data_IF_514831537616
#
_entry.id   IF_514831537616
#
_cell.length_a   1.000
_cell.length_b   1.000
_cell.length_c   1.000
_cell.angle_alpha   90.00
_cell.angle_beta   90.00
_cell.angle_gamma   90.00
#
_symmetry.space_group_name_H-M   'P 1'
#
loop_
_entity.id
_entity.type
_entity.pdbx_description
1 polymer ?
#
# COMPACT_ATOMS: atom_id res chain seq x y z
N UNK A 1 -1.97 -0.42 -19.38
CA UNK A 1 -3.43 -1.28 -18.43
C UNK A 1 -4.47 -0.25 -17.59
N UNK A 2 -5.24 -0.74 -17.87
CA UNK A 2 -7.09 -0.59 -16.87
C UNK A 2 -7.07 -0.80 -15.64
N UNK A 3 -7.61 0.11 -15.12
CA UNK A 3 -7.67 -0.01 -13.35
C UNK A 3 -8.46 -1.08 -12.99
N UNK A 4 -9.73 -1.36 -13.85
CA UNK A 4 -10.46 -2.95 -13.85
C UNK A 4 -9.31 -3.66 -14.47
N UNK A 5 -8.55 -4.34 -15.00
CA UNK A 5 -7.62 -5.10 -14.98
C UNK A 5 -6.98 -5.33 -13.93
N UNK A 6 -6.43 -4.67 -13.31
CA UNK A 6 -5.61 -4.96 -12.22
C UNK A 6 -6.28 -5.03 -10.48
N UNK A 7 -7.63 -4.54 -10.59
CA UNK A 7 -8.66 -4.97 -9.71
C UNK A 7 -9.19 -6.53 -10.14
N UNK A 8 -8.96 -7.19 -10.86
CA UNK A 8 -9.72 -8.57 -11.38
C UNK A 8 -8.39 -9.12 -11.02
N UNK A 9 -7.09 -8.76 -11.46
CA UNK A 9 -5.98 -9.48 -11.10
C UNK A 9 -5.47 -9.92 -9.60
N UNK A 10 -5.84 -8.68 -8.73
CA UNK A 10 -5.95 -8.50 -7.32
C UNK A 10 -7.01 -9.80 -6.95
N UNK A 11 -8.26 -9.53 -7.50
CA UNK A 11 -9.34 -10.45 -6.96
C UNK A 11 -9.30 -11.84 -7.46
N UNK A 12 -8.67 -12.05 -8.39
CA UNK A 12 -8.24 -13.53 -8.63
C UNK A 12 -7.14 -13.94 -8.09
N UNK A 13 -6.46 -13.45 -7.17
CA UNK A 13 -5.33 -14.12 -6.45
C UNK A 13 -5.87 -14.51 -5.00
N UNK A 14 -7.05 -13.44 -4.67
CA UNK A 14 -7.57 -13.51 -3.32
C UNK A 14 -9.20 -14.98 -3.49
N UNK A 15 -9.42 -15.23 -4.88
CA UNK A 15 -10.50 -16.35 -4.91
C UNK A 15 -11.78 -15.11 -5.27
N UNK A 16 -11.53 -14.17 -5.24
CA UNK A 16 -12.93 -13.14 -5.14
C UNK A 16 -13.05 -12.66 -6.55
N UNK A 17 -14.57 -12.43 -6.98
CA UNK A 17 -15.27 -11.70 -7.99
C UNK A 17 -15.36 -10.52 -8.05
N UNK A 18 -15.20 -9.95 -9.43
CA UNK A 18 -15.37 -8.42 -9.99
C UNK A 18 -17.35 -7.96 -9.08
N UNK A 19 -18.00 -8.78 -9.90
CA UNK A 19 -19.07 -8.61 -8.75
C UNK A 19 -19.33 -9.21 -7.31
N UNK A 20 -18.88 -10.00 -6.81
CA UNK A 20 -18.43 -9.78 -5.54
C UNK A 20 -18.27 -8.20 -4.74
N UNK A 21 -17.24 -7.34 -5.64
CA UNK A 21 -16.82 -6.27 -5.30
C UNK A 21 -17.80 -5.23 -5.70
N UNK A 22 -18.82 -5.53 -6.27
CA UNK A 22 -19.55 -4.84 -6.66
C UNK A 22 -20.80 -4.45 -5.68
N UNK A 23 -21.37 -5.41 -5.31
CA UNK A 23 -21.83 -6.04 -3.91
C UNK A 23 -21.46 -5.41 -2.69
N UNK A 24 -20.29 -5.88 -2.67
CA UNK A 24 -19.36 -5.22 -1.56
C UNK A 24 -19.36 -3.59 -1.11
N UNK A 25 -19.29 -2.91 -2.39
CA UNK A 25 -19.59 -1.57 -2.86
C UNK A 25 -20.89 -1.05 -2.75
N UNK A 26 -21.91 -1.87 -2.55
CA UNK A 26 -23.43 -1.43 -2.76
C UNK A 26 -24.05 -0.99 -4.51
N UNK A 27 -22.92 -1.13 -5.43
CA UNK A 27 -23.06 -0.86 -6.58
C UNK A 27 -23.20 -1.93 -7.65
N UNK A 28 -23.65 -1.87 -8.65
CA UNK A 28 -23.77 -3.00 -9.55
C UNK A 28 -22.47 -2.72 -10.54
N UNK A 29 -22.53 -4.24 -11.16
CA UNK A 29 -20.86 -4.58 -11.87
C UNK A 29 -20.58 -3.31 -13.14
N UNK A 30 -21.84 -2.87 -13.28
CA UNK A 30 -21.76 -1.96 -14.67
C UNK A 30 -21.62 -0.61 -14.39
N UNK A 31 -22.18 -0.34 -12.95
CA UNK A 31 -21.92 1.45 -12.18
C UNK A 31 -20.57 1.29 -11.50
N UNK A 32 -20.02 -0.07 -11.49
CA UNK A 32 -18.27 -0.03 -11.16
C UNK A 32 -17.62 -0.12 -12.05
N UNK A 33 -17.84 -0.59 -13.15
CA UNK A 33 -17.15 -0.64 -14.58
C UNK A 33 -17.13 1.21 -14.63
N UNK A 34 -18.39 1.66 -14.98
CA UNK A 34 -18.40 3.35 -15.44
C UNK A 34 -17.63 4.07 -14.69
N UNK A 35 -17.80 3.83 -13.21
CA UNK A 35 -17.36 4.68 -12.51
C UNK A 35 -15.79 4.36 -12.39
N UNK A 36 -14.89 3.42 -12.64
CA UNK A 36 -13.96 3.47 -12.65
C UNK A 36 -12.80 3.64 -14.34
N UNK A 37 -13.83 3.41 -15.44
CA UNK A 37 -13.53 3.76 -16.57
C UNK A 37 -13.19 5.51 -16.59
N UNK A 38 -14.72 6.33 -15.89
CA UNK A 38 -14.57 7.86 -15.85
C UNK A 38 -14.04 8.14 -14.95
N UNK A 39 -13.29 7.55 -13.79
CA UNK A 39 -12.41 8.20 -12.98
C UNK A 39 -13.63 8.99 -11.56
N UNK A 40 -14.93 8.45 -11.84
CA UNK A 40 -15.74 8.68 -10.86
C UNK A 40 -15.67 8.33 -9.85
N UNK A 41 -15.02 7.49 -9.45
CA UNK A 41 -14.84 6.28 -8.27
C UNK A 41 -14.71 6.98 -7.37
N UNK A 42 -15.26 7.25 -6.17
CA UNK A 42 -15.22 7.58 -4.83
C UNK A 42 -14.45 7.22 -4.10
N UNK A 43 -13.04 7.87 -3.39
CA UNK A 43 -11.85 7.74 -2.76
C UNK A 43 -12.33 6.50 -1.77
N UNK A 44 -13.28 7.01 -1.30
CA UNK A 44 -13.72 6.48 0.15
C UNK A 44 -13.99 4.79 -0.31
N UNK A 45 -14.10 4.05 -1.92
CA UNK A 45 -14.69 3.22 -2.09
C UNK A 45 -13.38 2.63 -2.73
N UNK A 46 -12.67 3.15 -2.98
CA UNK A 46 -11.47 2.82 -3.12
C UNK A 46 -10.19 2.29 -2.30
N UNK A 47 -10.67 3.01 -0.74
CA UNK A 47 -9.79 2.43 0.46
C UNK A 47 -10.90 1.37 0.97
N UNK A 48 -11.93 1.24 0.76
CA UNK A 48 -12.79 0.09 1.34
C UNK A 48 -12.18 -1.57 0.28
N UNK A 49 -11.84 -1.31 -0.70
CA UNK A 49 -11.24 -2.04 -1.66
C UNK A 49 -10.11 -2.52 -1.30
N UNK A 50 -8.80 -1.63 -1.34
CA UNK A 50 -7.70 -1.73 -0.43
C UNK A 50 -7.73 -2.07 0.64
N UNK A 51 -8.52 -2.05 1.79
CA UNK A 51 -8.61 -2.70 3.33
C UNK A 51 -8.92 -4.03 3.07
N UNK A 52 -10.46 -4.17 2.61
CA UNK A 52 -10.66 -5.28 2.26
C UNK A 52 -10.06 -7.04 1.41
N UNK A 53 -9.17 -6.11 0.18
CA UNK A 53 -8.01 -6.66 -0.12
C UNK A 53 -6.64 -6.98 0.63
N UNK A 54 -6.87 -6.09 1.28
CA UNK A 54 -5.03 -6.05 2.26
C UNK A 54 -3.87 -5.01 1.18
N UNK A 55 -4.49 -5.00 0.23
CA UNK A 55 -3.37 -4.11 -0.73
C UNK A 55 -3.17 -2.79 -0.15
N UNK A 56 -2.09 -1.83 -0.95
CA UNK A 56 -1.97 -0.79 -0.83
C UNK A 56 -2.86 -0.09 -1.77
N UNK A 57 -3.95 1.30 -1.28
CA UNK A 57 -4.67 2.05 -2.63
C UNK A 57 -3.44 1.95 -3.39
N UNK A 58 -2.56 2.58 -3.55
CA UNK A 58 -1.26 2.84 -5.01
C UNK A 58 -1.50 2.00 -5.74
N UNK A 59 -1.71 0.71 -5.08
CA UNK A 59 -1.33 -0.48 -6.19
C UNK A 59 -2.44 -0.55 -7.45
N UNK A 60 -3.61 -0.01 -7.17
CA UNK A 60 -4.67 -0.43 -7.96
C UNK A 60 -4.17 1.17 -9.31
N UNK A 61 -3.35 1.56 -9.28
CA UNK A 61 -2.52 2.65 -10.11
C UNK A 61 -1.22 2.17 -10.50
N UNK A 62 -0.61 1.48 -10.29
CA UNK A 62 0.93 1.04 -10.83
C UNK A 62 0.83 0.13 -12.19
N UNK A 63 2.06 0.35 -13.41
CA UNK A 63 2.09 -0.34 -14.50
C UNK A 63 3.04 -1.00 -14.42
N UNK A 64 2.57 -2.37 -15.14
CA UNK A 64 3.29 -3.91 -15.34
C UNK A 64 4.45 -4.17 -14.97
N UNK A 65 5.07 -3.23 -14.99
CA UNK A 65 6.70 -3.48 -13.83
C UNK A 65 6.43 -3.88 -12.95
N UNK A 66 5.99 -3.88 -12.32
CA UNK A 66 5.75 -3.68 -10.57
C UNK A 66 5.85 -5.54 -10.23
N UNK A 67 6.72 -5.81 -9.94
CA UNK A 67 6.21 -7.26 -8.62
C UNK A 67 5.99 -7.07 -7.29
N UNK A 68 4.63 -7.19 -7.48
CA UNK A 68 4.04 -6.94 -5.87
C UNK A 68 4.30 -7.99 -5.06
N UNK A 69 5.62 -7.88 -4.21
CA UNK A 69 5.84 -8.35 -3.30
C UNK A 69 5.13 -8.80 -2.17
N UNK A 70 4.55 -9.77 -1.72
CA UNK A 70 3.42 -9.89 -0.84
C UNK A 70 4.12 -10.37 0.31
N UNK A 71 5.63 -10.98 0.67
CA UNK A 71 6.12 -11.18 1.09
C UNK A 71 6.65 -9.97 2.06
N UNK A 72 6.84 -9.29 1.48
CA UNK A 72 7.92 -7.76 1.75
C UNK A 72 6.37 -6.98 2.83
N UNK A 73 6.82 -6.70 4.05
CA UNK A 73 6.12 -6.36 4.69
C UNK A 73 6.06 -4.76 4.01
N UNK A 74 4.92 -4.03 4.14
CA UNK A 74 4.58 -2.56 3.50
C UNK A 74 5.75 -1.68 4.09
N UNK A 75 6.35 -1.01 3.27
CA UNK A 75 7.06 0.32 4.23
C UNK A 75 6.56 1.31 4.74
N UNK A 76 5.32 1.17 4.65
CA UNK A 76 4.43 2.50 5.76
C UNK A 76 4.82 1.72 7.18
N UNK A 77 6.22 2.10 7.95
CA UNK A 77 5.84 2.62 8.82
C UNK A 77 4.57 3.54 9.47
N UNK A 78 3.64 3.25 9.02
CA UNK A 78 2.77 4.46 9.47
C UNK A 78 3.05 4.16 11.02
N UNK A 79 3.75 5.04 11.46
CA UNK A 79 3.85 6.04 12.82
C UNK A 79 2.88 6.81 12.30
N UNK A 80 1.24 6.60 12.32
CA UNK A 80 0.71 7.61 12.54
C UNK A 80 1.10 8.87 13.20
N UNK A 81 1.56 10.32 13.08
CA UNK A 81 2.27 11.34 14.06
C UNK A 81 1.33 11.52 14.54
N UNK A 82 1.28 10.89 15.90
CA UNK A 82 -0.02 10.98 16.76
C UNK A 82 0.27 12.29 17.71
N UNK A 83 -0.98 12.48 18.41
CA UNK A 83 -0.29 14.22 18.93
C UNK A 83 0.62 13.84 20.08
N UNK A 84 0.77 12.71 20.61
CA UNK A 84 2.00 12.63 21.63
C UNK A 84 3.31 12.89 20.71
N UNK A 85 3.34 12.68 19.41
CA UNK A 85 4.47 12.79 18.65
C UNK A 85 5.00 14.13 18.79
N UNK A 86 3.72 15.52 18.63
CA UNK A 86 3.96 16.62 18.66
C UNK A 86 4.10 17.55 19.58
N UNK A 87 4.33 16.46 21.15
CA UNK A 87 4.82 17.18 22.01
C UNK A 87 5.71 16.35 23.00
N UNK A 88 6.49 15.90 21.91
CA UNK A 88 8.02 14.88 22.74
C UNK A 88 8.99 16.62 22.52
N UNK A 89 9.78 16.28 23.62
CA UNK A 89 10.81 17.09 23.99
C UNK A 89 12.14 16.80 22.50
N UNK A 90 12.70 17.45 22.56
CA UNK A 90 13.96 17.15 22.27
C UNK A 90 14.90 16.57 22.50
N UNK A 91 14.96 16.19 23.63
CA UNK A 91 16.22 14.82 24.34
C UNK A 91 15.62 13.52 23.68
N UNK A 92 14.18 13.21 23.50
CA UNK A 92 12.96 12.71 23.07
C UNK A 92 13.39 12.30 21.87
N UNK A 93 13.04 13.17 21.13
CA UNK A 93 13.51 13.47 19.58
C UNK A 93 15.01 12.98 19.22
N UNK A 94 15.92 13.51 19.81
CA UNK A 94 17.45 13.48 20.09
C UNK A 94 17.32 11.66 19.96
N UNK A 95 17.13 11.04 20.35
CA UNK A 95 17.02 9.73 20.87
C UNK A 95 16.66 9.01 19.92
N UNK A 96 15.73 9.15 19.32
CA UNK A 96 15.16 8.42 18.11
C UNK A 96 15.68 8.91 16.78
N UNK A 97 16.83 9.82 16.25
CA UNK A 97 17.22 10.06 15.90
C UNK A 97 18.42 9.51 16.07
N UNK A 98 19.03 9.31 17.08
CA UNK A 98 20.41 8.20 16.78
C UNK A 98 19.95 6.42 16.83
N UNK A 99 18.55 6.13 17.63
CA UNK A 99 18.06 5.03 16.48
C UNK A 99 18.03 4.88 15.42
N UNK A 100 17.81 5.97 15.19
CA UNK A 100 17.38 5.63 13.32
C UNK A 100 18.82 5.59 12.70
N UNK A 101 19.98 6.35 12.90
CA UNK A 101 21.04 6.04 12.78
C UNK A 101 21.41 4.86 12.43
N UNK A 102 21.68 4.41 13.57
CA UNK A 102 22.24 2.97 14.23
C UNK A 102 21.54 2.03 13.10
N UNK A 103 20.10 2.24 13.09
CA UNK A 103 19.44 1.22 11.87
C UNK A 103 20.01 1.49 10.73
N UNK A 104 20.27 2.38 10.09
CA UNK A 104 20.69 3.02 8.74
C UNK A 104 21.81 2.38 8.47
N UNK A 105 22.79 2.65 9.19
CA UNK A 105 24.24 1.91 9.19
C UNK A 105 24.47 0.50 9.48
N UNK A 106 23.36 -0.18 10.37
CA UNK A 106 23.13 -1.84 9.74
C UNK A 106 22.62 -2.20 8.42
N UNK A 107 21.67 -1.27 7.81
CA UNK A 107 21.21 -1.37 6.58
C UNK A 107 22.38 -1.35 5.50
N UNK A 108 23.27 -0.25 5.68
CA UNK A 108 24.06 -0.13 4.60
C UNK A 108 25.27 -1.10 4.66
N UNK A 109 25.34 -1.88 5.96
CA UNK A 109 26.40 -2.64 6.47
C UNK A 109 25.93 -4.05 5.31
N UNK A 110 24.65 -4.23 5.43
CA UNK A 110 23.92 -5.21 4.90
C UNK A 110 23.81 -5.05 3.16
N UNK A 111 23.87 -3.80 2.69
CA UNK A 111 23.69 -3.74 1.43
C UNK A 111 24.79 -3.96 0.87
N UNK A 112 25.73 -3.41 1.80
CA UNK A 112 27.65 -3.73 1.39
C UNK A 112 27.61 -5.41 0.96
N UNK A 113 27.25 -6.12 1.74
CA UNK A 113 27.36 -7.50 1.85
C UNK A 113 26.67 -8.02 0.69
N UNK A 114 25.14 -7.60 0.57
CA UNK A 114 24.51 -8.22 -0.68
C UNK A 114 25.37 -7.87 -1.93
N UNK A 115 26.12 -6.09 -2.44
CA UNK A 115 26.55 -5.86 -3.40
C UNK A 115 28.08 -6.63 -3.89
N UNK A 116 29.04 -6.88 -2.47
CA UNK A 116 29.78 -7.85 -2.55
C UNK A 116 29.57 -9.35 -2.98
N UNK A 117 28.44 -9.50 -3.07
CA UNK A 117 27.71 -11.37 -3.12
C UNK A 117 27.50 -11.30 -4.92
N UNK A 118 27.20 -10.62 -5.47
CA UNK A 118 27.22 -10.31 -7.17
C UNK A 118 28.39 -10.30 -7.72
#
# INVERSE_FOLDING_TARGET
>A
MDVKSQLIEILKKEDYTFNQLAEYLGMSENELTDALNNKTLELRNLELISKALRVPLYSFFRSENFKIDYKEKPYYINKLLTEEDANKDAGSLQGEIDLLKQIIYLKEEQLKRHNVSK
#
